data_IF_894881188244
#
_entry.id   IF_894881188244
#
_cell.length_a   1.000
_cell.length_b   1.000
_cell.length_c   1.000
_cell.angle_alpha   90.00
_cell.angle_beta   90.00
_cell.angle_gamma   90.00
#
_symmetry.space_group_name_H-M   'P 1'
#
loop_
_entity.id
_entity.type
_entity.pdbx_description
1 polymer ?
#
# COMPACT_ATOMS: atom_id res chain seq x y z
N UNK A 1 -15.11 -31.27 21.01
CA UNK A 1 -14.36 -30.34 20.42
C UNK A 1 -14.48 -30.18 19.10
N UNK A 2 -14.31 -29.10 18.87
CA UNK A 2 -14.34 -28.42 17.91
C UNK A 2 -13.19 -29.20 16.81
N UNK A 3 -13.38 -29.80 15.62
CA UNK A 3 -12.09 -30.09 14.98
C UNK A 3 -11.00 -28.76 14.55
N UNK A 4 -9.38 -29.24 14.80
CA UNK A 4 -8.66 -28.16 14.41
C UNK A 4 -9.03 -27.65 13.38
N UNK A 5 -8.62 -26.31 13.10
CA UNK A 5 -9.00 -25.33 11.66
C UNK A 5 -7.34 -25.42 11.38
N UNK A 6 -7.86 -26.46 10.33
CA UNK A 6 -6.52 -26.24 9.79
C UNK A 6 -6.47 -24.51 8.77
N UNK A 7 -5.43 -23.91 8.79
CA UNK A 7 -5.56 -22.76 8.02
C UNK A 7 -3.77 -22.43 7.89
N UNK A 8 -3.42 -22.14 6.60
CA UNK A 8 -2.18 -21.74 6.00
C UNK A 8 -2.19 -20.64 5.09
N UNK A 9 -2.13 -19.27 5.29
CA UNK A 9 -1.87 -18.51 4.61
C UNK A 9 -1.03 -18.49 3.22
N UNK A 10 -0.07 -19.87 3.38
CA UNK A 10 0.58 -19.93 1.96
C UNK A 10 0.49 -21.04 1.42
N UNK A 11 -0.69 -21.78 1.79
CA UNK A 11 -1.63 -23.00 0.76
C UNK A 11 -2.44 -22.60 -0.17
N UNK A 12 -2.38 -22.69 -1.72
CA UNK A 12 -2.93 -22.88 -2.81
C UNK A 12 -4.23 -22.22 -2.50
N UNK A 13 -5.18 -22.98 -1.81
CA UNK A 13 -6.78 -22.54 -1.55
C UNK A 13 -6.43 -21.52 -0.74
N UNK A 14 -5.64 -20.82 0.27
CA UNK A 14 -5.74 -19.51 0.56
C UNK A 14 -5.23 -18.36 -0.38
N UNK A 15 -4.24 -18.59 -1.05
CA UNK A 15 -3.98 -18.09 -2.21
C UNK A 15 -4.61 -17.79 -3.17
N UNK A 16 -5.66 -18.78 -3.27
CA UNK A 16 -6.39 -18.39 -4.56
C UNK A 16 -8.01 -17.51 -4.00
N UNK A 17 -8.30 -17.66 -3.09
CA UNK A 17 -10.01 -16.77 -2.53
C UNK A 17 -9.17 -16.86 -0.89
N UNK A 18 -8.55 -15.30 -0.76
CA UNK A 18 -7.87 -15.35 0.71
C UNK A 18 -9.69 -14.64 0.86
N UNK A 19 -10.52 -14.35 0.56
CA UNK A 19 -11.54 -13.52 0.97
C UNK A 19 -12.58 -14.35 1.81
N UNK A 20 -12.14 -15.91 1.00
CA UNK A 20 -13.12 -17.12 1.64
C UNK A 20 -12.54 -18.09 2.76
N UNK A 21 -11.10 -17.58 2.56
CA UNK A 21 -10.35 -18.80 3.21
C UNK A 21 -9.62 -18.09 4.91
N UNK A 22 -9.90 -16.26 4.76
CA UNK A 22 -9.80 -15.69 6.19
C UNK A 22 -11.12 -15.59 6.85
N UNK A 23 -11.94 -15.68 5.71
CA UNK A 23 -13.70 -15.43 5.95
C UNK A 23 -14.16 -17.00 7.27
N UNK A 24 -13.83 -17.99 6.73
CA UNK A 24 -13.68 -19.34 7.22
C UNK A 24 -12.68 -19.37 8.61
N UNK A 25 -10.86 -18.50 8.69
CA UNK A 25 -10.50 -18.75 9.74
C UNK A 25 -11.53 -18.36 10.74
N UNK A 26 -11.89 -16.86 10.55
CA UNK A 26 -12.28 -16.05 11.82
C UNK A 26 -13.67 -16.53 12.14
N UNK A 27 -14.33 -17.11 11.29
CA UNK A 27 -16.20 -18.23 12.08
C UNK A 27 -15.61 -19.30 12.86
N UNK A 28 -14.21 -19.50 12.76
CA UNK A 28 -13.82 -20.95 13.44
C UNK A 28 -12.85 -20.73 14.69
N UNK A 29 -12.14 -19.74 14.68
CA UNK A 29 -10.98 -20.01 15.25
C UNK A 29 -10.42 -18.20 14.73
N UNK A 30 -10.94 -16.77 15.48
CA UNK A 30 -10.59 -15.40 15.25
C UNK A 30 -8.80 -15.49 15.62
N UNK A 31 -8.36 -16.31 16.47
CA UNK A 31 -6.90 -16.27 17.12
C UNK A 31 -6.39 -17.47 16.79
N UNK A 32 -5.66 -18.00 15.68
CA UNK A 32 -5.02 -19.17 15.76
C UNK A 32 -3.64 -19.29 15.90
N UNK A 33 -2.97 -20.13 16.19
CA UNK A 33 -1.52 -20.69 16.31
C UNK A 33 -0.83 -21.97 15.61
N UNK A 34 -0.47 -21.15 14.26
CA UNK A 34 0.25 -21.87 13.08
C UNK A 34 1.40 -22.47 13.83
N UNK A 35 1.41 -23.96 14.26
CA UNK A 35 3.06 -24.64 14.57
C UNK A 35 3.91 -24.68 13.94
N UNK A 36 5.10 -24.56 14.22
CA UNK A 36 6.34 -24.49 13.43
C UNK A 36 6.13 -25.94 12.36
N UNK A 37 7.00 -24.98 11.39
CA UNK A 37 6.93 -26.27 9.87
C UNK A 37 8.09 -25.97 9.52
N UNK A 38 8.40 -27.41 8.24
CA UNK A 38 9.85 -27.38 7.60
C UNK A 38 9.84 -25.85 6.65
N UNK A 39 11.15 -24.95 7.30
CA UNK A 39 11.53 -23.65 6.78
C UNK A 39 10.57 -22.64 7.18
N UNK A 40 9.52 -22.52 8.32
CA UNK A 40 8.42 -21.52 8.86
C UNK A 40 8.60 -21.63 10.06
N UNK A 41 8.92 -20.54 11.11
CA UNK A 41 8.45 -20.70 12.31
C UNK A 41 7.51 -20.70 12.69
N UNK A 42 6.94 -21.23 14.34
CA UNK A 42 4.94 -20.85 14.41
C UNK A 42 5.68 -19.40 14.60
N UNK A 43 4.08 -19.36 14.37
CA UNK A 43 3.03 -17.87 14.73
C UNK A 43 1.97 -17.50 14.69
N UNK A 44 1.23 -16.84 15.34
CA UNK A 44 0.27 -17.07 15.32
C UNK A 44 -0.63 -15.66 14.33
N UNK A 45 -1.83 -16.26 13.91
CA UNK A 45 -2.53 -15.44 13.39
C UNK A 45 -4.03 -14.56 14.13
N UNK A 46 -4.01 -13.43 13.84
CA UNK A 46 -6.09 -12.71 14.26
C UNK A 46 -6.62 -12.39 13.39
N UNK A 47 -7.49 -12.21 13.17
CA UNK A 47 -8.57 -11.81 12.09
C UNK A 47 -9.80 -11.62 12.74
N UNK A 48 -9.92 -11.32 14.03
CA UNK A 48 -11.03 -9.56 14.57
C UNK A 48 -10.75 -8.69 14.42
N UNK A 49 -11.43 -8.01 13.77
CA UNK A 49 -11.24 -6.45 13.46
C UNK A 49 -10.98 -5.40 14.84
N UNK A 50 -11.61 -5.84 15.83
CA UNK A 50 -11.89 -5.21 17.30
C UNK A 50 -10.21 -5.45 17.41
N UNK A 51 -9.95 -6.55 17.80
CA UNK A 51 -8.53 -6.43 18.68
C UNK A 51 -7.44 -6.19 17.75
N UNK A 52 -7.27 -6.68 16.15
CA UNK A 52 -6.08 -5.89 15.26
C UNK A 52 -6.26 -4.52 15.26
N UNK A 53 -7.28 -3.69 15.35
CA UNK A 53 -7.72 -3.00 15.54
C UNK A 53 -6.95 -1.74 16.80
N UNK A 54 -7.71 -2.49 17.96
CA UNK A 54 -7.05 -1.74 20.11
C UNK A 54 -5.61 -2.46 20.12
N UNK A 55 -5.78 -4.14 19.91
CA UNK A 55 -4.74 -4.04 20.53
C UNK A 55 -3.61 -4.32 19.93
N UNK A 56 -3.75 -4.53 18.34
CA UNK A 56 -2.30 -4.73 17.73
C UNK A 56 -1.70 -3.66 17.28
N UNK A 57 -2.31 -2.79 16.77
CA UNK A 57 -2.43 -1.33 15.68
C UNK A 57 -2.55 -0.24 16.69
N UNK A 58 -3.21 -0.34 17.47
CA UNK A 58 -3.23 1.03 18.59
C UNK A 58 -3.01 0.44 20.28
N UNK A 59 -2.77 -0.64 20.44
CA UNK A 59 -2.42 -0.82 22.06
C UNK A 59 -1.14 -0.80 22.48
N UNK A 60 -0.35 0.02 21.99
CA UNK A 60 0.78 0.28 22.52
C UNK A 60 1.89 -0.54 21.99
N UNK A 61 3.25 -0.18 23.03
CA UNK A 61 4.28 -1.00 22.42
C UNK A 61 4.56 -2.38 22.50
N UNK A 62 3.84 -2.77 22.71
CA UNK A 62 4.04 -4.61 22.60
C UNK A 62 4.49 -5.17 21.32
N UNK A 63 3.82 -4.79 20.61
CA UNK A 63 3.16 -5.03 18.91
C UNK A 63 4.42 -4.01 18.16
N UNK A 64 5.68 -4.40 17.84
CA UNK A 64 6.48 -3.94 17.29
C UNK A 64 6.71 -4.02 15.65
N UNK A 65 7.12 -3.21 14.83
CA UNK A 65 7.34 -3.21 13.77
C UNK A 65 8.79 -3.34 13.18
N UNK A 66 9.34 -2.86 14.78
CA UNK A 66 10.77 -2.83 14.27
C UNK A 66 11.76 -3.91 13.68
N UNK A 67 10.57 -5.38 13.57
CA UNK A 67 11.21 -6.56 13.13
C UNK A 67 10.99 -6.99 11.57
N UNK A 68 10.02 -5.63 11.24
CA UNK A 68 9.28 -5.85 9.80
C UNK A 68 8.42 -6.62 10.01
N UNK A 69 7.60 -6.09 8.42
CA UNK A 69 6.36 -6.74 8.48
C UNK A 69 6.24 -7.95 7.57
N UNK A 70 7.06 -9.13 8.05
CA UNK A 70 6.99 -10.32 6.92
C UNK A 70 7.83 -11.50 8.49
N UNK A 71 7.48 -12.31 8.09
CA UNK A 71 7.55 -13.86 9.35
C UNK A 71 9.33 -13.32 9.57
N UNK A 72 10.10 -13.44 8.65
CA UNK A 72 11.62 -13.43 8.72
C UNK A 72 11.76 -11.77 9.48
N UNK A 73 12.67 -11.94 10.28
CA UNK A 73 13.19 -10.72 10.62
C UNK A 73 14.09 -9.64 9.81
N UNK A 74 13.54 -8.79 9.49
CA UNK A 74 14.06 -7.66 8.93
C UNK A 74 14.20 -6.47 9.95
N UNK A 75 15.63 -6.02 10.68
CA UNK A 75 15.42 -5.35 11.74
C UNK A 75 15.94 -4.02 11.14
N UNK A 76 15.44 -2.61 11.55
CA UNK A 76 15.53 -1.15 11.24
C UNK A 76 15.52 -0.43 12.61
N UNK A 77 17.03 0.35 12.68
CA UNK A 77 16.96 0.90 13.74
C UNK A 77 16.65 2.67 12.98
N UNK A 78 16.47 2.37 11.82
CA UNK A 78 16.23 3.88 11.15
C UNK A 78 14.88 3.92 10.21
N UNK A 79 14.70 5.45 10.22
CA UNK A 79 12.93 5.24 9.50
C UNK A 79 11.68 4.98 9.68
N UNK A 80 10.81 4.52 8.28
CA UNK A 80 9.60 4.04 8.95
C UNK A 80 9.45 2.80 10.09
N UNK A 81 10.27 1.77 9.82
CA UNK A 81 10.17 0.55 10.45
C UNK A 81 10.86 0.83 11.85
N UNK A 82 10.99 1.63 12.92
CA UNK A 82 11.10 1.68 14.01
C UNK A 82 10.13 2.03 14.80
N UNK A 83 9.79 2.57 16.28
CA UNK A 83 9.10 2.76 16.63
C UNK A 83 9.26 3.90 18.14
N UNK A 84 8.42 3.97 18.75
CA UNK A 84 8.48 5.23 19.70
C UNK A 84 8.49 6.66 19.17
N UNK A 85 9.27 7.59 20.07
CA UNK A 85 9.67 9.14 19.66
C UNK A 85 10.38 9.54 18.63
N UNK A 86 11.12 8.41 17.70
CA UNK A 86 12.15 8.80 16.93
C UNK A 86 11.31 8.07 15.82
N UNK A 87 10.44 7.40 15.57
CA UNK A 87 9.32 6.71 14.29
C UNK A 87 8.10 8.02 14.47
N UNK A 88 8.04 8.29 15.38
CA UNK A 88 6.95 9.37 15.22
C UNK A 88 7.48 10.99 14.73
N UNK A 89 8.95 11.70 15.27
CA UNK A 89 9.42 12.51 14.39
C UNK A 89 9.94 12.31 13.19
N UNK A 90 10.53 11.04 12.70
CA UNK A 90 10.66 10.70 11.27
C UNK A 90 10.10 10.64 10.57
N UNK A 91 8.88 10.34 10.94
CA UNK A 91 7.48 10.22 10.16
C UNK A 91 6.59 11.98 9.93
N UNK A 92 6.87 12.79 10.87
CA UNK A 92 6.57 14.12 10.39
C UNK A 92 7.30 14.55 9.32
N UNK A 93 8.46 14.28 8.96
CA UNK A 93 9.15 14.33 7.74
C UNK A 93 8.27 14.43 6.35
N UNK A 94 7.51 13.10 6.32
CA UNK A 94 6.80 13.29 5.21
C UNK A 94 5.51 13.38 5.12
N UNK A 95 4.87 13.43 6.69
CA UNK A 95 3.43 13.66 6.62
C UNK A 95 3.38 15.21 6.47
N UNK A 96 4.70 16.23 6.75
CA UNK A 96 3.97 17.33 6.45
C UNK A 96 3.90 17.40 5.17
N UNK A 97 4.02 16.68 4.15
CA UNK A 97 3.87 16.83 2.24
C UNK A 97 2.74 15.99 1.87
N UNK A 98 1.94 15.38 3.03
CA UNK A 98 0.71 14.33 2.90
C UNK A 98 -0.50 15.28 3.74
N UNK A 99 -0.50 15.97 4.24
CA UNK A 99 -1.59 17.24 4.89
C UNK A 99 -2.50 17.35 3.59
N UNK A 100 -3.85 17.26 4.33
CA UNK A 100 -5.39 17.38 3.39
C UNK A 100 -5.16 18.89 2.09
N UNK A 101 -4.39 19.90 2.21
CA UNK A 101 -3.95 21.31 1.60
C UNK A 101 -2.65 20.45 0.59
N UNK A 102 -1.65 19.83 0.99
CA UNK A 102 -0.59 19.17 -0.20
C UNK A 102 -1.25 18.07 -0.59
N UNK A 103 -1.75 17.48 -0.37
CA UNK A 103 -2.58 16.25 -1.20
C UNK A 103 -3.24 16.67 -2.53
N UNK A 104 -4.20 18.39 -1.77
CA UNK A 104 -5.04 18.70 -2.99
C UNK A 104 -4.36 19.12 -3.95
N UNK A 105 -3.14 19.66 -3.64
CA UNK A 105 -2.09 20.53 -4.85
C UNK A 105 -1.59 19.22 -5.49
N UNK A 106 -1.61 18.03 -5.51
CA UNK A 106 -1.35 17.05 -6.00
C UNK A 106 -2.31 16.84 -7.26
N UNK A 107 -3.69 16.97 -7.14
CA UNK A 107 -4.56 16.40 -7.61
C UNK A 107 -4.51 17.35 -9.45
N UNK A 108 -4.03 18.34 -9.77
CA UNK A 108 -3.92 18.93 -11.38
C UNK A 108 -2.27 17.95 -11.81
N UNK A 109 -1.51 17.15 -11.09
CA UNK A 109 -0.38 16.36 -11.68
C UNK A 109 -0.62 14.97 -11.79
N UNK A 110 -2.16 14.58 -11.02
CA UNK A 110 -2.53 12.98 -11.05
C UNK A 110 -3.30 13.20 -12.26
N UNK A 111 -4.65 14.24 -12.47
CA UNK A 111 -4.89 14.51 -13.46
C UNK A 111 -4.30 14.73 -15.48
N UNK A 112 -3.24 15.15 -14.92
CA UNK A 112 -2.61 15.26 -16.42
C UNK A 112 -2.52 13.60 -16.60
N UNK A 113 -1.82 13.09 -15.62
CA UNK A 113 -1.38 11.71 -15.91
C UNK A 113 -2.17 10.87 -16.27
N UNK A 114 -3.32 10.89 -15.69
CA UNK A 114 -5.07 10.70 -16.05
C UNK A 114 -5.37 10.38 -17.79
N UNK A 115 -5.33 11.90 -17.85
CA UNK A 115 -5.82 12.47 -18.97
C UNK A 115 -5.27 11.88 -19.97
N UNK A 116 -3.35 11.76 -20.08
CA UNK A 116 -2.58 11.49 -21.35
C UNK A 116 -2.56 9.47 -21.26
N UNK A 117 -3.02 8.81 -20.21
CA UNK A 117 -3.34 7.35 -20.10
C UNK A 117 -4.44 7.19 -20.53
N UNK A 118 -5.51 7.80 -20.59
CA UNK A 118 -6.87 8.06 -21.56
C UNK A 118 -6.65 7.89 -22.83
N UNK A 119 -6.25 9.29 -23.08
CA UNK A 119 -5.56 9.10 -24.90
C UNK A 119 -4.84 7.96 -24.86
N UNK A 120 -4.08 7.86 -24.96
CA UNK A 120 -3.25 6.56 -24.91
C UNK A 120 -3.98 5.29 -25.45
N UNK A 121 -5.08 5.33 -24.33
CA UNK A 121 -5.86 4.23 -24.50
C UNK A 121 -7.11 4.06 -25.75
N UNK A 122 -7.74 5.11 -25.94
CA UNK A 122 -8.47 5.72 -27.20
C UNK A 122 -7.76 5.56 -27.96
N UNK A 123 -6.50 6.31 -28.35
CA UNK A 123 -5.59 5.88 -29.87
C UNK A 123 -5.52 4.44 -29.97
N UNK A 124 -6.13 3.22 -29.07
CA UNK A 124 -5.59 1.92 -29.55
C UNK A 124 -6.94 1.74 -30.69
N UNK A 125 -6.17 1.18 -31.89
CA UNK A 125 -7.66 1.32 -32.56
C UNK A 125 -8.38 0.26 -32.47
N UNK A 126 -7.83 -1.00 -31.47
CA UNK A 126 -9.09 -1.92 -31.63
C UNK A 126 -9.81 -1.71 -30.17
N UNK A 127 -9.64 -0.60 -29.63
CA UNK A 127 -10.71 -0.20 -28.68
C UNK A 127 -10.52 -1.41 -27.18
N UNK A 128 -9.50 -1.77 -27.42
CA UNK A 128 -9.23 -2.82 -26.11
C UNK A 128 -7.91 -3.35 -25.62
N UNK A 129 -7.70 -3.99 -24.51
CA UNK A 129 -6.87 -4.22 -24.30
C UNK A 129 -6.42 -4.37 -22.77
N UNK A 130 -4.96 -4.62 -22.25
CA UNK A 130 -4.65 -4.56 -20.62
C UNK A 130 -4.53 -3.54 -20.04
N UNK A 131 -5.72 -3.31 -18.98
CA UNK A 131 -5.78 -1.87 -18.53
C UNK A 131 -4.80 -1.96 -17.05
N UNK A 132 -4.50 -3.31 -16.48
CA UNK A 132 -2.79 -3.11 -15.58
C UNK A 132 -2.10 -2.38 -16.47
N UNK A 133 -1.28 -3.05 -17.68
CA UNK A 133 -0.48 -2.49 -18.41
C UNK A 133 -0.40 -0.61 -18.88
N UNK A 134 -1.80 -0.58 -19.20
CA UNK A 134 -1.90 0.49 -20.08
C UNK A 134 -2.40 1.64 -19.14
N UNK A 135 -3.03 1.64 -17.79
CA UNK A 135 -3.14 2.66 -17.10
C UNK A 135 -3.11 2.30 -15.39
N UNK A 136 -3.17 1.25 -15.16
CA UNK A 136 -3.78 1.01 -13.14
C UNK A 136 -1.91 0.79 -12.98
N UNK A 137 -1.38 0.28 -13.47
CA UNK A 137 0.63 0.23 -13.29
C UNK A 137 0.83 1.46 -13.52
N UNK A 138 1.07 2.17 -14.97
CA UNK A 138 1.78 3.40 -15.00
C UNK A 138 1.27 4.49 -14.08
N UNK A 139 0.08 4.67 -13.44
CA UNK A 139 -0.32 5.88 -12.83
C UNK A 139 0.31 5.98 -11.59
N UNK A 140 0.51 5.13 -10.82
CA UNK A 140 0.99 5.53 -9.52
C UNK A 140 2.35 5.15 -9.64
N UNK A 141 3.24 4.59 -10.89
CA UNK A 141 4.58 4.41 -11.10
C UNK A 141 5.19 6.19 -11.31
N UNK A 142 4.23 7.01 -11.95
CA UNK A 142 4.96 7.72 -12.67
C UNK A 142 4.10 9.05 -11.09
N UNK A 143 3.20 9.14 -10.63
CA UNK A 143 3.18 9.88 -9.53
C UNK A 143 4.37 9.71 -8.47
N UNK A 144 4.64 8.50 -8.04
CA UNK A 144 5.97 8.27 -7.77
C UNK A 144 6.99 9.24 -7.90
N UNK A 145 7.27 8.92 -9.30
CA UNK A 145 8.30 9.71 -9.49
C UNK A 145 8.63 11.27 -9.26
N UNK A 146 7.23 11.58 -9.70
CA UNK A 146 7.25 13.19 -9.50
C UNK A 146 7.10 13.40 -7.94
N UNK A 147 6.45 12.84 -7.32
CA UNK A 147 6.53 12.94 -5.26
C UNK A 147 7.92 12.83 -4.92
N UNK A 148 8.55 12.00 -5.85
CA UNK A 148 10.09 11.76 -5.33
C UNK A 148 11.33 12.75 -5.80
N UNK A 149 10.57 13.63 -6.97
CA UNK A 149 11.16 14.39 -7.64
C UNK A 149 11.98 13.60 -8.86
N UNK A 150 11.82 12.72 -9.40
CA UNK A 150 13.03 12.13 -10.68
C UNK A 150 12.23 12.23 -11.86
N UNK A 151 13.09 12.28 -12.58
CA UNK A 151 12.43 12.40 -14.09
C UNK A 151 11.04 11.19 -14.54
N UNK A 152 10.03 11.75 -14.13
CA UNK A 152 8.55 10.98 -14.87
C UNK A 152 9.44 10.11 -15.73
N UNK A 153 9.92 9.84 -17.05
CA UNK A 153 10.39 8.98 -17.92
C UNK A 153 11.07 7.54 -17.24
N UNK A 154 11.45 8.02 -16.36
CA UNK A 154 12.16 6.37 -15.15
C UNK A 154 11.41 5.96 -14.45
N UNK A 155 10.04 5.97 -15.16
CA UNK A 155 8.81 5.22 -13.89
C UNK A 155 8.61 3.84 -14.10
N UNK A 156 9.64 3.31 -15.15
CA UNK A 156 9.75 1.89 -15.41
C UNK A 156 10.51 1.54 -14.48
N UNK A 157 11.52 1.88 -14.52
CA UNK A 157 12.98 1.53 -13.28
C UNK A 157 12.08 1.47 -12.18
N UNK A 158 11.32 2.66 -11.99
CA UNK A 158 10.89 2.76 -10.74
C UNK A 158 9.83 1.26 -9.80
N UNK A 159 9.36 0.90 -11.08
CA UNK A 159 8.49 -0.49 -11.12
C UNK A 159 8.80 -1.29 -11.26
N UNK A 160 10.37 -1.60 -11.76
CA UNK A 160 10.98 -2.64 -11.82
C UNK A 160 12.01 -3.26 -10.52
N UNK A 161 12.31 -2.03 -9.68
CA UNK A 161 13.17 -2.30 -8.32
C UNK A 161 11.92 -2.09 -7.19
N UNK A 162 10.76 -1.52 -7.64
CA UNK A 162 9.49 -1.96 -6.55
C UNK A 162 9.12 -3.66 -6.66
N UNK A 163 8.81 -4.02 -7.82
CA UNK A 163 8.32 -5.36 -7.51
C UNK A 163 9.63 -6.37 -7.11
N UNK A 164 11.03 -6.08 -7.72
CA UNK A 164 11.85 -6.75 -7.37
C UNK A 164 12.32 -6.72 -5.37
N UNK A 165 12.15 -5.64 -5.26
CA UNK A 165 12.46 -5.56 -3.87
C UNK A 165 11.21 -6.33 -3.25
N UNK A 166 9.71 -5.77 -3.58
CA UNK A 166 8.53 -6.96 -2.88
C UNK A 166 8.75 -8.26 -2.57
N UNK A 167 8.67 -9.22 -4.23
CA UNK A 167 9.43 -9.79 -4.27
C UNK A 167 10.57 -10.90 -3.31
N UNK A 168 11.60 -10.24 -3.49
CA UNK A 168 12.81 -10.50 -2.16
C UNK A 168 12.32 -10.02 -0.84
N UNK A 169 11.46 -9.35 -0.78
CA UNK A 169 10.95 -9.37 1.10
C UNK A 169 9.99 -10.11 1.15
N UNK A 170 9.25 -10.94 0.39
CA UNK A 170 8.56 -12.05 0.84
C UNK A 170 8.34 -13.30 0.12
N UNK A 171 9.36 -13.61 -0.74
CA UNK A 171 9.41 -14.58 -0.92
C UNK A 171 10.88 -15.19 -0.34
N UNK A 172 11.20 -16.11 -0.81
CA UNK A 172 13.05 -16.69 0.35
C UNK A 172 13.68 -17.21 -0.58
N UNK A 173 14.37 -15.17 -0.95
CA UNK A 173 15.64 -15.23 -1.94
C UNK A 173 16.79 -15.83 -1.51
N UNK A 174 17.47 -15.99 -2.21
CA UNK A 174 19.19 -16.60 -2.33
C UNK A 174 19.92 -15.11 -1.51
N UNK A 175 20.44 -15.45 -0.61
CA UNK A 175 21.55 -15.06 -0.11
C UNK A 175 22.15 -13.85 -0.89
N UNK A 176 21.69 -12.31 -0.50
CA UNK A 176 22.93 -11.42 -1.29
C UNK A 176 21.59 -10.85 -2.62
N UNK A 177 20.65 -11.40 -2.71
CA UNK A 177 19.80 -10.76 -3.74
C UNK A 177 19.59 -9.23 -3.56
N UNK A 178 19.10 -9.36 -2.02
CA UNK A 178 18.37 -7.92 -1.96
C UNK A 178 19.47 -6.94 -1.89
N UNK A 179 20.45 -7.08 -1.24
CA UNK A 179 21.80 -6.54 -1.97
C UNK A 179 22.01 -5.97 -2.95
N UNK A 180 21.91 -6.86 -3.61
CA UNK A 180 22.04 -6.61 -5.39
C UNK A 180 21.13 -5.98 -5.77
N UNK A 181 19.74 -5.52 -5.38
CA UNK A 181 19.13 -4.67 -6.15
C UNK A 181 19.32 -3.55 -5.74
N UNK A 182 19.33 -3.38 -4.50
CA UNK A 182 20.08 -1.99 -3.86
C UNK A 182 21.19 -1.46 -3.66
N UNK A 183 22.76 -1.96 -4.75
CA UNK A 183 23.04 -1.92 -5.29
C UNK A 183 23.24 -0.56 -6.67
N UNK A 184 21.81 -0.98 -7.74
CA UNK A 184 21.55 -0.10 -8.25
C UNK A 184 20.55 1.20 -7.95
N UNK A 185 20.19 0.64 -6.66
CA UNK A 185 18.83 1.59 -6.11
C UNK A 185 19.44 3.05 -5.70
N UNK A 186 20.53 2.70 -4.82
CA UNK A 186 21.07 3.80 -3.85
C UNK A 186 21.67 4.54 -4.55
N UNK A 187 22.61 4.48 -5.53
CA UNK A 187 23.13 5.51 -6.69
C UNK A 187 22.80 6.21 -7.37
N UNK A 188 21.44 5.58 -7.53
CA UNK A 188 20.18 6.70 -8.49
C UNK A 188 19.81 7.59 -7.29
N UNK A 189 19.43 7.25 -6.14
CA UNK A 189 19.06 8.01 -5.38
C UNK A 189 20.17 8.85 -4.89
N UNK A 190 20.99 8.84 -4.37
CA UNK A 190 22.22 9.42 -3.88
C UNK A 190 22.44 10.45 -4.85
N UNK A 191 22.41 10.06 -6.22
CA UNK A 191 22.64 11.09 -7.14
C UNK A 191 21.36 12.34 -7.09
N UNK A 192 20.32 12.14 -7.15
CA UNK A 192 19.17 12.87 -6.99
C UNK A 192 19.49 13.29 -5.95
N UNK A 193 19.71 12.96 -4.40
CA UNK A 193 19.76 13.81 -3.22
C UNK A 193 21.45 14.87 -3.75
N UNK A 194 22.03 14.65 -4.06
CA UNK A 194 23.64 15.25 -4.21
C UNK A 194 23.16 16.64 -5.71
N UNK A 195 22.10 16.24 -6.44
CA UNK A 195 21.92 17.58 -7.46
C UNK A 195 20.90 18.62 -6.38
N UNK A 196 19.70 17.96 -5.51
CA UNK A 196 19.74 19.19 -4.24
C UNK A 196 20.60 20.02 -3.80
N UNK A 197 21.75 18.84 -3.17
CA UNK A 197 22.72 19.53 -2.93
C UNK A 197 23.27 20.83 -3.37
N UNK A 198 23.81 20.60 -4.53
CA UNK A 198 24.10 21.53 -5.23
C UNK A 198 23.45 22.53 -5.78
N UNK A 199 22.09 22.56 -5.65
CA UNK A 199 21.61 23.67 -6.07
C UNK A 199 21.64 24.39 -4.98
N UNK A 200 21.84 24.23 -3.49
CA UNK A 200 21.42 24.80 -2.07
C UNK A 200 22.98 25.71 -2.59
N UNK A 201 24.16 24.47 -1.94
CA UNK A 201 25.71 25.59 -2.43
C UNK A 201 25.53 26.73 -3.89
N UNK A 202 24.64 26.27 -4.66
CA UNK A 202 24.82 27.48 -5.76
C UNK A 202 23.90 29.03 -5.73
N UNK A 203 23.11 28.80 -4.56
CA UNK A 203 22.06 29.73 -3.91
C UNK A 203 22.90 30.30 -2.83
N UNK A 204 24.15 29.76 -2.16
CA UNK A 204 24.94 30.41 -1.46
C UNK A 204 23.83 30.07 -0.16
N UNK A 205 23.27 28.81 0.20
CA UNK A 205 22.66 28.31 1.39
C UNK A 205 23.02 27.90 2.27
N UNK A 206 23.51 28.25 3.35
CA UNK A 206 24.34 27.24 4.66
C UNK A 206 23.38 26.18 5.27
N UNK A 207 22.06 26.74 5.94
CA UNK A 207 21.66 26.25 6.73
C UNK A 207 20.02 26.01 5.79
N UNK A 208 19.91 25.31 5.51
CA UNK A 208 18.20 25.24 4.42
C UNK A 208 17.19 24.76 5.77
N UNK A 209 15.96 25.56 4.95
CA UNK A 209 14.67 25.13 6.03
C UNK A 209 13.43 24.67 4.68
N UNK A 210 12.63 24.67 5.14
CA UNK A 210 10.89 24.83 4.41
C UNK A 210 10.22 25.79 3.55
N UNK A 211 11.35 26.89 3.66
CA UNK A 211 11.31 28.19 2.87
C UNK A 211 11.71 27.85 1.63
N UNK A 212 12.66 26.67 1.73
CA UNK A 212 13.52 26.52 0.56
C UNK A 212 12.87 25.87 -0.36
N UNK A 213 12.27 25.53 -0.48
CA UNK A 213 10.71 24.39 -1.09
C UNK A 213 9.92 25.21 -1.71
N UNK A 214 10.10 24.81 -3.74
CA UNK A 214 9.66 25.63 -4.53
C UNK A 214 10.66 26.78 -4.67
N UNK A 215 11.42 27.20 -4.41
CA UNK A 215 12.18 28.38 -4.48
C UNK A 215 13.41 28.51 -4.98
N UNK A 216 14.59 27.71 -3.99
CA UNK A 216 15.92 27.07 -4.34
C UNK A 216 16.19 25.51 -4.46
N UNK A 217 14.70 25.02 -3.99
CA UNK A 217 14.88 23.30 -4.25
C UNK A 217 13.46 23.10 -4.82
N UNK A 218 13.16 22.26 -5.72
CA UNK A 218 12.00 21.58 -6.17
C UNK A 218 10.90 21.60 -5.19
N UNK A 219 9.55 21.51 -5.32
CA UNK A 219 8.66 21.11 -3.80
C UNK A 219 8.71 19.86 -4.38
N UNK A 220 9.43 18.43 -3.51
CA UNK A 220 9.32 17.28 -3.31
C UNK A 220 9.67 16.73 -2.48
N UNK A 221 9.47 15.28 -2.06
CA UNK A 221 9.96 14.91 -0.57
C UNK A 221 11.49 14.54 -0.77
N UNK A 222 12.05 14.74 -1.29
CA UNK A 222 13.54 14.43 -1.33
C UNK A 222 14.17 15.65 -0.86
N UNK A 223 14.04 16.37 -1.44
CA UNK A 223 14.22 17.93 -1.09
C UNK A 223 13.54 18.41 0.23
N UNK A 224 12.23 17.66 0.55
CA UNK A 224 11.39 17.73 1.91
C UNK A 224 12.60 17.37 3.02
N UNK A 225 12.98 16.19 2.54
CA UNK A 225 13.95 15.31 3.90
C UNK A 225 15.35 15.96 3.88
N UNK A 226 16.13 16.65 2.75
CA UNK A 226 16.94 17.49 3.06
C UNK A 226 17.04 18.75 3.62
N UNK A 227 15.87 19.19 3.94
CA UNK A 227 15.85 20.23 4.27
C UNK A 227 15.01 19.80 6.26
N UNK A 228 14.85 19.10 6.16
CA UNK A 228 13.97 18.79 7.50
C UNK A 228 14.78 17.96 8.55
N UNK A 229 14.54 18.54 10.11
CA UNK A 229 15.05 17.78 11.05
C UNK A 229 14.53 17.15 11.64
N UNK A 230 15.24 15.93 12.55
CA UNK A 230 14.52 15.01 13.38
C UNK A 230 15.66 15.05 14.51
N UNK A 231 14.86 15.07 15.34
CA UNK A 231 15.80 15.32 17.05
C UNK A 231 17.06 16.58 16.82
N UNK A 232 16.31 17.72 16.45
CA UNK A 232 17.07 18.67 15.97
C UNK A 232 18.38 18.38 15.43
N UNK A 233 18.57 17.58 15.01
CA UNK A 233 19.48 17.42 13.79
C UNK A 233 18.95 17.32 12.10
N UNK A 234 19.93 17.06 11.08
CA UNK A 234 19.44 16.94 9.86
C UNK A 234 19.68 15.22 9.62
N UNK A 235 18.58 15.12 8.62
CA UNK A 235 18.63 13.81 8.64
C UNK A 235 19.76 12.90 7.89
N UNK A 236 20.03 11.71 8.45
CA UNK A 236 21.15 11.07 8.16
C UNK A 236 21.31 10.82 6.17
N UNK A 237 22.34 10.67 5.45
CA UNK A 237 22.23 10.17 4.07
C UNK A 237 21.32 8.79 4.04
N UNK A 238 21.42 7.54 5.20
CA UNK A 238 21.09 6.69 5.42
C UNK A 238 19.24 6.64 5.12
N UNK A 239 18.88 7.86 6.34
CA UNK A 239 17.21 8.30 6.39
C UNK A 239 16.73 8.72 5.21
N UNK A 240 17.26 9.61 4.87
CA UNK A 240 16.94 9.64 3.01
C UNK A 240 16.57 8.33 2.20
N UNK A 241 17.66 7.65 2.46
CA UNK A 241 17.31 6.98 1.07
C UNK A 241 16.40 5.61 2.11
N UNK A 242 16.36 5.64 3.12
CA UNK A 242 14.85 5.15 4.16
C UNK A 242 14.01 5.34 3.22
N UNK A 243 13.56 7.26 3.23
CA UNK A 243 12.33 7.48 3.04
C UNK A 243 12.18 7.11 1.33
N UNK A 244 13.31 7.62 0.47
CA UNK A 244 12.95 7.10 -1.03
C UNK A 244 12.57 5.36 -1.27
N UNK A 245 12.95 4.68 -0.24
CA UNK A 245 12.87 3.02 -0.39
C UNK A 245 11.42 2.93 -0.15
N UNK A 246 10.84 3.50 0.95
CA UNK A 246 9.66 3.24 2.15
C UNK A 246 8.41 3.90 0.84
N UNK A 247 8.97 5.04 -0.11
CA UNK A 247 7.76 5.58 -1.28
C UNK A 247 8.03 4.58 -2.64
N UNK A 248 8.76 4.09 -2.91
CA UNK A 248 8.99 3.05 -3.91
C UNK A 248 8.65 1.99 -3.78
N UNK A 249 8.89 1.06 -2.37
CA UNK A 249 7.91 -0.29 -2.06
C UNK A 249 6.62 0.18 -1.82
N UNK A 250 5.81 0.89 -1.39
CA UNK A 250 4.83 0.73 -0.63
C UNK A 250 3.64 1.91 -1.47
N UNK A 251 4.29 2.64 -1.98
CA UNK A 251 3.25 3.68 -2.95
C UNK A 251 2.57 3.30 -4.38
N UNK A 252 3.26 1.90 -5.02
CA UNK A 252 2.95 1.68 -6.17
C UNK A 252 2.37 0.36 -6.30
N UNK A 253 2.51 -0.69 -6.18
CA UNK A 253 1.74 -2.27 -6.05
C UNK A 253 0.43 -1.77 -5.02
N UNK A 254 0.87 -1.65 -4.13
CA UNK A 254 -0.64 -1.31 -3.13
C UNK A 254 -2.30 -0.42 -4.05
N UNK A 255 -1.62 0.78 -5.24
CA UNK A 255 -1.92 1.71 -5.87
C UNK A 255 -2.50 0.94 -7.25
N UNK A 256 -1.91 0.34 -7.70
CA UNK A 256 -2.02 -0.60 -8.90
C UNK A 256 -3.00 -1.54 -8.84
N UNK A 257 -2.66 -2.03 -7.49
CA UNK A 257 -4.10 -3.35 -7.45
C UNK A 257 -5.06 -2.49 -7.08
N UNK A 258 -5.30 -1.58 -6.20
CA UNK A 258 -6.79 -0.62 -5.24
C UNK A 258 -7.25 -0.32 -6.84
N UNK A 259 -6.57 0.22 -7.77
CA UNK A 259 -7.38 0.60 -9.16
C UNK A 259 -7.95 -0.30 -10.06
N UNK A 260 -6.96 -1.69 -10.08
CA UNK A 260 -7.17 -3.31 -10.56
C UNK A 260 -8.73 -3.48 -10.57
N UNK A 261 -8.69 -3.55 -8.83
CA UNK A 261 -9.82 -4.33 -8.10
C UNK A 261 -10.80 -3.56 -8.11
N UNK A 262 -11.04 -2.12 -8.10
CA UNK A 262 -11.98 -1.07 -8.29
C UNK A 262 -12.54 -1.57 -9.64
N UNK A 263 -11.54 -1.56 -10.85
CA UNK A 263 -12.53 -1.35 -11.81
C UNK A 263 -13.34 -2.60 -12.38
N UNK A 264 -12.03 -4.26 -12.24
CA UNK A 264 -12.94 -5.34 -12.09
C UNK A 264 -14.25 -5.17 -11.39
N UNK A 265 -14.27 -5.05 -10.14
CA UNK A 265 -15.59 -5.17 -9.63
C UNK A 265 -17.10 -4.35 -10.16
N UNK A 266 -16.35 -3.27 -10.70
CA UNK A 266 -17.23 -2.57 -11.31
C UNK A 266 -17.88 -3.20 -12.31
N UNK A 267 -17.08 -3.51 -13.09
CA UNK A 267 -17.09 -4.39 -14.53
C UNK A 267 -17.87 -5.33 -14.49
N UNK A 268 -17.15 -6.70 -13.23
CA UNK A 268 -17.76 -7.59 -13.24
C UNK A 268 -19.82 -7.66 -13.19
N UNK A 269 -19.86 -6.58 -12.28
CA UNK A 269 -21.58 -6.72 -12.40
C UNK A 269 -21.66 -4.88 -13.33
N UNK A 270 -22.27 -5.00 -14.48
CA UNK A 270 -22.66 -3.74 -15.25
C UNK A 270 -23.49 -3.05 -14.96
N UNK A 271 -24.28 -3.52 -13.93
CA UNK A 271 -25.39 -2.61 -13.22
C UNK A 271 -24.63 -1.34 -12.38
N UNK A 272 -23.54 -2.09 -11.47
CA UNK A 272 -22.63 -1.02 -10.60
C UNK A 272 -22.23 -0.07 -11.51
N UNK A 273 -21.49 -0.59 -12.58
CA UNK A 273 -21.23 0.81 -13.64
C UNK A 273 -21.63 1.94 -14.13
N UNK A 274 -23.06 1.46 -14.75
CA UNK A 274 -24.57 2.06 -14.74
C UNK A 274 -24.41 2.95 -13.48
N UNK A 275 -24.63 2.27 -12.60
CA UNK A 275 -24.95 3.07 -11.18
C UNK A 275 -24.15 4.06 -10.94
N UNK A 276 -22.73 3.71 -10.94
CA UNK A 276 -22.26 5.08 -11.13
C UNK A 276 -22.00 6.08 -12.00
N UNK A 277 -22.08 5.62 -13.34
CA UNK A 277 -22.38 6.77 -14.38
C UNK A 277 -23.29 7.80 -14.43
N UNK A 278 -24.90 7.06 -13.79
CA UNK A 278 -25.88 8.01 -12.94
C UNK A 278 -25.60 8.86 -11.59
N UNK A 279 -25.08 8.17 -11.02
CA UNK A 279 -24.64 9.10 -10.12
C UNK A 279 -23.20 9.16 -8.96
N UNK A 280 -22.32 9.58 -9.74
CA UNK A 280 -20.93 10.24 -9.39
C UNK A 280 -20.52 10.33 -8.17
N UNK A 281 -21.88 10.97 -7.65
CA UNK A 281 -21.27 10.79 -6.04
C UNK A 281 -21.01 9.77 -5.31
N UNK A 282 -21.25 8.50 -5.71
CA UNK A 282 -21.12 7.17 -4.99
C UNK A 282 -19.12 7.19 -5.51
N UNK A 283 -18.38 7.45 -6.18
CA UNK A 283 -17.16 7.13 -6.31
C UNK A 283 -16.46 6.77 -5.40
N UNK A 284 -16.77 7.69 -4.01
CA UNK A 284 -15.82 7.91 -2.90
C UNK A 284 -16.26 6.68 -1.91
N UNK A 285 -17.53 6.63 -2.24
CA UNK A 285 -17.60 5.15 -1.73
C UNK A 285 -17.33 3.66 -2.20
N UNK A 286 -17.32 3.85 -3.81
CA UNK A 286 -16.82 2.57 -4.30
C UNK A 286 -15.07 2.48 -4.01
N UNK A 287 -14.43 3.97 -3.78
CA UNK A 287 -13.49 3.56 -3.62
C UNK A 287 -13.26 3.03 -2.00
N UNK A 288 -13.44 2.88 -1.03
CA UNK A 288 -13.86 2.67 0.03
C UNK A 288 -14.28 1.51 0.11
N UNK A 289 -15.17 0.91 -0.64
CA UNK A 289 -15.59 -0.68 -0.86
C UNK A 289 -14.50 -1.20 -1.32
N UNK A 290 -13.76 -0.98 -2.09
CA UNK A 290 -13.02 -1.61 -3.01
C UNK A 290 -11.52 -1.94 -1.97
N UNK A 291 -11.09 -0.99 -1.30
CA UNK A 291 -10.52 -0.91 -0.33
C UNK A 291 -10.74 -2.29 1.08
N UNK A 292 -12.27 -1.99 1.56
CA UNK A 292 -12.50 -3.09 2.06
C UNK A 292 -12.92 -4.30 1.87
N UNK A 293 -13.00 -4.34 0.63
CA UNK A 293 -13.65 -5.96 0.38
C UNK A 293 -12.50 -6.74 -0.36
N UNK A 294 -11.45 -5.95 -1.44
CA UNK A 294 -10.32 -6.95 -1.77
C UNK A 294 -8.92 -5.45 -1.36
N UNK A 295 -8.88 -5.72 0.29
CA UNK A 295 -7.52 -5.04 0.32
C UNK A 295 -6.08 -5.22 -0.78
N UNK A 296 -5.49 -4.49 -1.18
CA UNK A 296 -4.34 -4.80 -1.66
C UNK A 296 -2.99 -5.43 -1.32
N UNK A 297 -3.00 -5.09 0.33
CA UNK A 297 -3.00 -6.00 1.26
C UNK A 297 -3.25 -7.04 2.00
N UNK A 298 -2.99 -8.11 2.22
CA UNK A 298 -4.14 -9.44 2.94
C UNK A 298 -3.73 -9.50 4.57
N UNK A 299 -2.30 -8.82 4.35
CA UNK A 299 -2.15 -9.40 6.52
C UNK A 299 -0.17 -8.82 6.23
N UNK A 300 -0.46 -8.30 7.81
CA UNK A 300 1.32 -7.87 7.93
C UNK A 300 1.50 -8.61 9.37
N UNK A 301 2.95 -9.10 9.39
CA UNK A 301 3.89 -9.44 10.57
C UNK A 301 3.29 -8.25 11.77
N UNK A 302 3.98 -8.27 12.94
CA UNK A 302 4.25 -7.65 14.49
C UNK A 302 5.08 -8.80 15.11
N UNK A 303 6.01 -8.25 15.66
CA UNK A 303 6.52 -9.13 16.77
C UNK A 303 6.24 -8.62 17.75
N UNK A 304 6.12 -9.58 19.07
CA UNK A 304 6.13 -9.25 20.40
C UNK A 304 7.29 -8.55 20.90
N UNK A 305 7.32 -7.64 21.65
CA UNK A 305 8.28 -6.96 22.83
C UNK A 305 8.56 -7.48 24.01
N UNK A 306 7.48 -8.50 24.74
CA UNK A 306 7.23 -9.13 25.42
C UNK A 306 6.81 -10.30 26.20
N UNK A 307 6.35 -10.84 26.93
CA UNK A 307 5.61 -11.95 27.20
C UNK A 307 4.26 -10.91 27.21
N UNK A 308 3.32 -12.05 26.93
CA UNK A 308 1.78 -11.27 26.47
C UNK A 308 0.60 -12.31 26.26
N UNK A 309 -0.38 -11.87 26.57
CA UNK A 309 -1.94 -12.87 26.15
C UNK A 309 -2.89 -11.88 25.63
N UNK A 310 -3.10 -13.00 24.17
CA UNK A 310 -4.10 -12.95 23.52
C UNK A 310 -5.33 -13.96 23.51
N UNK A 311 -6.32 -14.09 23.63
CA UNK A 311 -7.21 -14.93 23.90
C UNK A 311 -6.69 -15.49 25.09
N UNK A 312 -6.86 -16.79 25.03
CA UNK A 312 -6.34 -18.25 26.33
C UNK A 312 -4.92 -18.80 26.13
N UNK A 313 -3.90 -18.14 24.69
CA UNK A 313 -3.09 -18.11 24.63
C UNK A 313 -1.87 -17.04 25.70
N UNK A 314 -0.72 -17.49 25.92
CA UNK A 314 0.16 -16.93 26.77
C UNK A 314 1.37 -17.18 24.77
N UNK A 315 1.09 -15.23 25.24
CA UNK A 315 2.19 -15.29 24.13
C UNK A 315 3.76 -14.75 24.32
N UNK A 316 4.90 -15.76 23.95
CA UNK A 316 6.11 -15.33 24.15
C UNK A 316 6.24 -14.07 24.10
N UNK A 317 7.72 -13.49 24.51
CA UNK A 317 8.67 -12.67 23.93
C UNK A 317 9.26 -13.08 22.47
N UNK A 318 9.60 -12.06 21.39
CA UNK A 318 9.38 -12.23 20.19
C UNK A 318 9.08 -13.12 19.31
N UNK A 319 7.80 -13.42 19.53
CA UNK A 319 6.58 -14.44 18.90
C UNK A 319 6.27 -13.33 17.55
N UNK A 320 5.89 -14.14 16.67
CA UNK A 320 5.37 -13.37 15.15
C UNK A 320 3.76 -13.33 15.32
N UNK A 321 3.35 -12.40 15.15
CA UNK A 321 1.30 -12.24 14.90
C UNK A 321 1.10 -11.69 13.70
N UNK A 322 1.00 -12.26 12.95
CA UNK A 322 0.17 -12.10 11.33
C UNK A 322 -1.35 -11.44 11.97
N UNK A 323 -1.39 -10.27 11.34
CA UNK A 323 -2.90 -9.61 11.83
C UNK A 323 -3.28 -9.83 10.12
N UNK A 324 -4.50 -10.23 9.63
CA UNK A 324 -5.18 -10.41 8.61
C UNK A 324 -6.21 -8.95 8.30
N UNK A 325 -5.92 -8.05 7.68
CA UNK A 325 -6.57 -7.39 6.90
C UNK A 325 -7.97 -7.35 6.19
N UNK A 326 -7.53 -8.52 5.72
CA UNK A 326 -8.37 -9.38 4.49
C UNK A 326 -9.92 -9.82 5.45
N UNK A 327 -9.79 -10.75 7.04
CA UNK A 327 -10.41 -10.96 7.61
C UNK A 327 -10.90 -9.95 8.25
N UNK A 328 -10.46 -9.15 8.98
CA UNK A 328 -10.65 -7.98 9.61
C UNK A 328 -12.03 -7.21 8.77
N UNK A 329 -11.49 -6.82 7.20
CA UNK A 329 -12.30 -6.28 6.58
C UNK A 329 -13.60 -6.47 6.00
N UNK A 330 -13.78 -8.20 6.58
CA UNK A 330 -14.93 -8.90 6.22
C UNK A 330 -15.42 -9.92 7.74
N UNK A 331 -15.07 -8.60 8.55
CA UNK A 331 -16.18 -9.12 9.87
C UNK A 331 -17.78 -8.56 10.09
N UNK A 332 -17.99 -9.82 10.17
CA UNK A 332 -19.80 -9.04 10.42
C UNK A 332 -20.21 -8.62 11.83
N UNK A 333 -19.27 -8.56 12.57
CA UNK A 333 -19.07 -7.28 13.77
C UNK A 333 -19.57 -6.00 13.57
N UNK A 334 -18.44 -5.43 12.44
CA UNK A 334 -18.36 -4.23 11.97
C UNK A 334 -18.98 -3.78 10.24
N UNK A 335 -19.14 -4.63 9.71
CA UNK A 335 -19.83 -4.31 8.35
C UNK A 335 -21.09 -5.56 7.62
N UNK A 336 -22.31 -4.80 7.68
CA UNK A 336 -23.36 -5.07 6.90
C UNK A 336 -22.99 -5.73 6.12
N UNK A 337 -23.46 -7.10 5.40
CA UNK A 337 -23.45 -8.23 4.44
C UNK A 337 -21.75 -8.23 4.03
N UNK A 338 -20.96 -8.70 4.88
CA UNK A 338 -19.64 -8.16 4.68
C UNK A 338 -19.09 -8.88 3.11
N UNK A 339 -19.34 -10.05 3.11
CA UNK A 339 -18.83 -10.60 1.85
C UNK A 339 -19.58 -10.48 0.59
N UNK A 340 -20.63 -9.21 0.86
CA UNK A 340 -21.27 -8.08 -0.87
C UNK A 340 -19.97 -7.15 -0.82
N UNK A 341 -20.11 -7.02 -2.46
CA UNK A 341 -19.09 -6.12 -2.84
C UNK A 341 -20.55 -5.01 -3.16
N UNK A 342 -20.71 -3.89 -2.14
CA UNK A 342 -21.68 -2.71 -2.21
C UNK A 342 -21.21 -1.49 -2.67
N UNK A 343 -21.29 -0.88 -3.90
CA UNK A 343 -21.14 0.95 -3.45
C UNK A 343 -21.84 1.83 -3.25
N UNK A 344 -22.93 1.26 -2.52
CA UNK A 344 -23.94 2.15 -1.93
C UNK A 344 -23.96 2.13 -0.54
N UNK A 345 -22.36 0.93 -0.14
CA UNK A 345 -22.24 0.96 1.77
C UNK A 345 -22.35 2.00 2.03
N UNK A 346 -22.90 2.77 3.28
CA UNK A 346 -22.56 4.09 3.85
C UNK A 346 -20.98 3.86 3.78
N UNK A 347 -20.45 5.30 3.56
CA UNK A 347 -19.29 5.98 3.97
C UNK A 347 -18.36 5.57 5.29
N UNK A 348 -19.24 6.09 6.09
CA UNK A 348 -18.83 5.87 7.67
C UNK A 348 -18.51 4.54 7.92
N UNK A 349 -19.14 3.50 7.31
CA UNK A 349 -19.39 2.16 7.61
C UNK A 349 -17.91 1.54 6.48
N UNK A 350 -18.22 2.02 5.35
CA UNK A 350 -16.48 1.45 4.31
C UNK A 350 -15.64 1.83 4.82
N UNK A 351 -15.19 3.20 5.67
CA UNK A 351 -14.18 3.82 6.03
C UNK A 351 -13.43 3.07 7.72
N UNK A 352 -14.30 1.89 7.74
CA UNK A 352 -14.19 0.99 9.26
C UNK A 352 -13.08 0.33 8.30
N UNK A 353 -12.50 -0.17 7.53
CA UNK A 353 -11.48 -0.99 6.67
C UNK A 353 -10.08 -0.93 7.42
N UNK A 354 -10.00 -1.53 7.34
CA UNK A 354 -8.12 -1.75 8.05
C UNK A 354 -7.29 -1.96 6.98
N UNK A 355 -7.00 -1.55 5.57
CA UNK A 355 -6.69 -1.31 4.66
C UNK A 355 -5.55 -0.60 4.87
N UNK A 356 -5.52 0.68 5.59
CA UNK A 356 -4.44 1.58 5.40
C UNK A 356 -3.68 1.45 7.04
N UNK A 357 -3.79 0.16 7.73
CA UNK A 357 -3.81 0.20 8.79
C UNK A 357 -4.29 0.97 10.10
N UNK A 358 -4.00 0.96 11.30
CA UNK A 358 -4.19 2.12 12.35
C UNK A 358 -3.38 2.68 12.96
N UNK A 359 -3.51 3.87 13.96
CA UNK A 359 -2.24 3.77 15.12
C UNK A 359 -1.50 4.62 14.75
N UNK A 360 -0.59 4.44 14.94
CA UNK A 360 1.24 5.61 14.78
C UNK A 360 1.48 5.37 13.80
N UNK A 361 1.46 4.15 13.10
CA UNK A 361 1.59 3.10 11.51
C UNK A 361 0.43 3.61 10.69
N UNK A 362 -0.58 4.36 11.02
CA UNK A 362 -1.88 4.66 9.83
C UNK A 362 -0.64 4.91 8.18
N UNK A 363 -1.42 3.83 7.13
CA UNK A 363 -0.37 4.47 5.81
C UNK A 363 -0.21 6.22 5.98
N UNK A 364 0.80 6.61 5.40
CA UNK A 364 0.60 8.27 5.23
C UNK A 364 0.53 8.42 3.59
N UNK A 365 0.30 7.52 2.61
CA UNK A 365 -0.12 7.23 1.53
C UNK A 365 -1.46 7.85 0.97
N UNK A 366 -2.76 7.00 1.99
CA UNK A 366 -3.76 6.97 2.42
C UNK A 366 -4.63 8.23 1.60
N UNK A 367 -4.07 8.98 1.34
CA UNK A 367 -4.94 10.01 1.32
C UNK A 367 -4.57 10.34 -0.45
N UNK A 368 -3.23 9.81 -0.71
CA UNK A 368 -2.96 10.00 -2.28
C UNK A 368 -3.79 8.93 -3.05
N UNK A 369 -3.16 7.68 -2.52
CA UNK A 369 -4.35 6.59 -3.29
C UNK A 369 -5.46 6.75 -3.33
N UNK A 370 -6.88 7.03 -2.42
CA UNK A 370 -7.76 7.54 -2.50
C UNK A 370 -8.11 8.85 -3.62
N UNK A 371 -7.05 9.19 -3.92
CA UNK A 371 -7.05 10.29 -4.84
C UNK A 371 -7.19 10.45 -6.27
N UNK A 372 -6.01 9.16 -6.41
CA UNK A 372 -5.58 8.38 -7.26
C UNK A 372 -6.69 7.86 -7.92
N UNK A 373 -7.02 6.67 -7.61
CA UNK A 373 -8.51 5.73 -7.34
C UNK A 373 -9.30 7.03 -7.68
N UNK A 374 -10.17 7.49 -6.82
CA UNK A 374 -11.16 8.93 -7.56
C UNK A 374 -10.92 8.99 -9.07
N UNK A 375 -9.59 10.04 -9.31
CA UNK A 375 -9.37 10.69 -10.35
C UNK A 375 -9.79 10.04 -11.38
N UNK A 376 -8.85 8.75 -11.23
CA UNK A 376 -8.61 7.69 -12.47
C UNK A 376 -10.35 6.84 -12.69
N UNK A 377 -11.14 7.06 -11.57
CA UNK A 377 -12.72 6.34 -12.12
C UNK A 377 -13.56 7.83 -12.57
N UNK A 378 -13.59 9.02 -12.16
CA UNK A 378 -14.13 10.34 -12.93
C UNK A 378 -13.79 10.19 -14.13
N UNK A 379 -12.66 10.00 -14.52
CA UNK A 379 -12.09 10.22 -16.23
C UNK A 379 -12.47 9.14 -16.56
N UNK A 380 -12.53 7.92 -16.13
CA UNK A 380 -12.73 6.44 -16.83
C UNK A 380 -14.23 6.96 -16.89
N UNK A 381 -15.33 7.18 -16.06
CA UNK A 381 -16.48 7.12 -16.56
C UNK A 381 -17.00 8.29 -17.77
N UNK A 382 -16.22 9.43 -17.60
CA UNK A 382 -16.42 10.42 -18.32
C UNK A 382 -16.12 9.94 -19.64
N UNK A 383 -14.68 9.35 -19.95
CA UNK A 383 -14.20 9.53 -21.28
C UNK A 383 -13.99 8.02 -21.89
N UNK A 384 -14.31 6.92 -21.05
CA UNK A 384 -14.61 5.75 -21.68
C UNK A 384 -16.13 4.97 -20.78
N UNK A 385 -17.04 5.47 -20.91
CA UNK A 385 -18.65 5.52 -20.71
C UNK A 385 -19.15 3.77 -20.95
N UNK A 386 -18.28 2.91 -22.19
CA UNK A 386 -18.78 2.10 -22.78
C UNK A 386 -17.52 0.92 -22.12
N UNK A 387 -17.28 1.03 -20.84
CA UNK A 387 -15.61 0.11 -20.53
C UNK A 387 -16.66 -1.19 -20.29
N UNK A 388 -15.83 -1.88 -20.36
CA UNK A 388 -16.32 -3.78 -20.05
C UNK A 388 -15.03 -4.75 -19.82
N UNK A 389 -15.75 -5.53 -19.35
CA UNK A 389 -14.48 -6.73 -18.68
C UNK A 389 -14.64 -7.48 -20.11
N UNK A 390 -13.63 -8.32 -20.27
CA UNK A 390 -13.05 -9.20 -21.30
C UNK A 390 -12.89 -10.25 -20.55
N UNK A 391 -11.81 -10.28 -20.03
CA UNK A 391 -11.62 -11.11 -18.90
C UNK A 391 -10.56 -10.69 -17.59
N UNK A 392 -10.66 -11.73 -16.70
CA UNK A 392 -9.25 -11.37 -15.51
C UNK A 392 -7.95 -12.12 -15.84
N UNK A 393 -6.62 -11.40 -15.59
CA UNK A 393 -5.72 -12.13 -15.67
C UNK A 393 -5.25 -12.91 -14.17
N UNK A 394 -4.39 -13.97 -14.24
CA UNK A 394 -3.90 -14.91 -13.28
C UNK A 394 -3.81 -13.91 -12.11
N UNK A 395 -3.79 -14.64 -10.97
CA UNK A 395 -3.70 -13.70 -9.46
C UNK A 395 -2.26 -13.76 -9.16
N UNK A 396 -1.76 -12.61 -8.65
CA UNK A 396 -0.43 -12.58 -7.48
C UNK A 396 -0.53 -12.88 -7.02
N UNK A 397 0.43 -14.34 -6.75
CA UNK A 397 0.64 -15.58 -5.62
C UNK A 397 1.84 -14.94 -4.95
N UNK A 398 1.29 -14.10 -3.58
CA UNK A 398 1.95 -13.89 -2.63
C UNK A 398 1.12 -14.03 -1.42
N UNK A 399 1.39 -14.58 -0.09
CA UNK A 399 0.30 -14.03 1.43
C UNK A 399 0.42 -12.97 1.68
N UNK A 400 0.75 -11.86 1.10
CA UNK A 400 0.57 -10.25 1.81
C UNK A 400 -0.08 -9.59 0.57
N UNK A 401 0.34 -10.04 -0.34
CA UNK A 401 -0.72 -8.80 -1.89
C UNK A 401 -1.86 -9.30 -2.30
N UNK A 402 -3.33 -8.68 -2.52
CA UNK A 402 -4.06 -9.74 -3.69
C UNK A 402 -4.12 -8.45 -4.73
N UNK A 403 -3.30 -9.05 -6.02
CA UNK A 403 -3.77 -8.42 -7.31
C UNK A 403 -3.95 -9.22 -8.37
N UNK A 404 -3.99 -8.99 -9.51
CA UNK A 404 -4.43 -9.84 -10.51
C UNK A 404 -2.95 -9.54 -11.96
N UNK A 405 -2.25 -10.01 -12.25
CA UNK A 405 -1.31 -10.32 -13.64
C UNK A 405 -1.94 -9.61 -14.96
N UNK A 406 -3.12 -8.93 -14.88
CA UNK A 406 -3.74 -8.37 -15.73
C UNK A 406 -5.61 -8.30 -15.58
N UNK A 407 -5.87 -7.29 -16.73
CA UNK A 407 -7.73 -7.02 -16.71
C UNK A 407 -7.98 -6.90 -18.09
N UNK A 408 -8.44 -7.78 -18.93
CA UNK A 408 -8.58 -7.01 -20.52
C UNK A 408 -10.02 -6.08 -20.47
N UNK A 409 -9.87 -5.20 -20.90
CA UNK A 409 -10.95 -4.82 -21.27
C UNK A 409 -11.37 -4.35 -22.74
N UNK A 410 -12.31 -3.93 -23.06
CA UNK A 410 -12.78 -2.86 -24.08
C UNK A 410 -13.56 -1.55 -23.64
N UNK A 411 -13.93 -0.95 -24.67
CA UNK A 411 -14.34 0.40 -24.15
C UNK A 411 -14.91 1.14 -25.56
N UNK A 412 -14.73 0.23 -26.61
CA UNK A 412 -15.67 1.02 -28.37
C UNK A 412 -17.07 0.43 -27.89
#
# INVERSE_FOLDING_TARGET
>A
MAEPVHFDPFEEDALADPGAAYGALRAACPFHHQPAQAGRPDYYVLSDHAEIKTDVLQGGPIWSFRFGNAMKDSISDVGFKTDGAFHAAFRMVVQRGLTPSAVKAWRPKIEAIVDELVEAMLAIPEGRGDFYSLFALPLPARMMCLMLGAPEADYQNYKRWSDTLQFLTFEDPEPGSYETVLREIYPHFTTLIEQRQALLVAAGVDEPDLSHLGTVLPDDFMSRALVSRVEDRRLTHEEMLNICLAFLTGGQETTTNLIGHLLRRLLEAPERWEQLKANPSLIDNAVEESLRFDPPVLAHFRTSLSETRLHDHDIPERAKLMFSICGANRDPAVFEDPDEFRIDRPLPEARQHLSFGSGVHLCLGAPVARLEAKIALERLIERLPNLRLLGVGGRVRTWMYWGHTGLDVAWN
#
